data_IF_545787224625
#
_entry.id   IF_545787224625
#
_cell.length_a   1.000
_cell.length_b   1.000
_cell.length_c   1.000
_cell.angle_alpha   90.00
_cell.angle_beta   90.00
_cell.angle_gamma   90.00
#
_symmetry.space_group_name_H-M   'P 1'
#
loop_
_entity.id
_entity.type
_entity.pdbx_description
1 polymer ?
#
# COMPACT_ATOMS: atom_id res chain seq x y z
N UNK A 1 -10.94 -1.52 9.79
CA UNK A 1 -11.75 -0.76 10.08
C UNK A 1 -13.11 -0.44 9.15
N UNK A 2 -13.55 -0.85 10.16
CA UNK A 2 -15.46 -1.46 9.46
C UNK A 2 -15.86 -0.04 8.93
N UNK A 3 -16.11 0.04 7.79
CA UNK A 3 -16.83 1.77 7.27
C UNK A 3 -18.25 1.51 7.94
N UNK A 4 -19.06 2.20 8.96
CA UNK A 4 -20.56 2.42 9.02
C UNK A 4 -21.34 2.83 8.35
N UNK A 5 -21.43 2.46 6.98
CA UNK A 5 -22.52 3.01 6.27
C UNK A 5 -23.85 2.02 5.77
N UNK A 6 -24.51 2.32 5.19
CA UNK A 6 -25.80 1.58 4.88
C UNK A 6 -25.27 0.16 3.93
N UNK A 7 -26.51 -0.95 4.01
CA UNK A 7 -26.05 -1.97 3.06
C UNK A 7 -26.28 -1.68 1.16
N UNK A 8 -26.23 -0.18 1.10
CA UNK A 8 -26.37 0.38 -0.29
C UNK A 8 -25.02 0.98 -0.28
N UNK A 9 -24.45 1.25 0.54
CA UNK A 9 -23.10 2.18 -0.10
C UNK A 9 -22.09 0.77 0.28
N UNK A 10 -22.05 0.05 0.64
CA UNK A 10 -21.08 -1.63 0.89
C UNK A 10 -21.53 -2.09 -0.67
N UNK A 11 -22.79 -1.96 -1.17
CA UNK A 11 -22.87 -2.98 -2.27
C UNK A 11 -22.45 -1.96 -3.57
N UNK A 12 -22.48 -0.77 -3.09
CA UNK A 12 -21.40 0.46 -4.12
C UNK A 12 -20.14 -0.05 -4.14
N UNK A 13 -19.66 -0.07 -3.11
CA UNK A 13 -18.16 -0.09 -3.33
C UNK A 13 -17.79 -1.58 -3.55
N UNK A 14 -18.61 -2.39 -3.50
CA UNK A 14 -18.22 -3.58 -3.65
C UNK A 14 -18.14 -3.75 -5.37
N UNK A 15 -19.46 -3.47 -6.10
CA UNK A 15 -19.35 -3.47 -7.62
C UNK A 15 -18.25 -2.51 -7.67
N UNK A 16 -17.68 -1.28 -7.63
CA UNK A 16 -16.40 -0.85 -7.58
C UNK A 16 -15.40 -1.61 -7.49
N UNK A 17 -15.18 -1.90 -6.73
CA UNK A 17 -14.19 -3.06 -6.34
C UNK A 17 -14.01 -4.07 -7.20
N UNK A 18 -15.34 -4.91 -7.71
CA UNK A 18 -14.98 -6.01 -8.39
C UNK A 18 -14.68 -5.39 -9.92
N UNK A 19 -15.49 -4.59 -10.27
CA UNK A 19 -14.91 -3.93 -11.72
C UNK A 19 -13.95 -3.41 -12.32
N UNK A 20 -13.20 -2.83 -10.96
CA UNK A 20 -11.77 -2.69 -10.89
C UNK A 20 -10.60 -3.66 -11.04
N UNK A 21 -10.74 -4.85 -10.39
CA UNK A 21 -10.39 -5.98 -10.37
C UNK A 21 -10.20 -6.08 -11.36
N UNK A 22 -11.12 -6.96 -11.95
CA UNK A 22 -11.45 -7.18 -13.55
C UNK A 22 -11.04 -6.87 -14.89
N UNK A 23 -10.65 -5.46 -14.37
CA UNK A 23 -10.41 -4.69 -15.51
C UNK A 23 -8.68 -4.32 -15.45
N UNK A 24 -8.83 -4.25 -13.94
CA UNK A 24 -7.02 -4.56 -13.77
C UNK A 24 -6.19 -5.96 -14.38
N UNK A 25 -7.10 -6.76 -13.92
CA UNK A 25 -6.63 -8.41 -14.58
C UNK A 25 -6.49 -8.19 -15.99
N UNK A 26 -7.61 -7.72 -16.69
CA UNK A 26 -7.44 -7.62 -18.34
C UNK A 26 -6.04 -6.80 -18.82
N UNK A 27 -6.19 -5.50 -17.70
CA UNK A 27 -4.90 -4.83 -18.48
C UNK A 27 -3.75 -6.24 -18.33
N UNK A 28 -3.73 -6.14 -17.07
CA UNK A 28 -2.59 -6.99 -16.54
C UNK A 28 -2.42 -8.27 -18.13
N UNK A 29 -2.77 -8.79 -18.10
CA UNK A 29 -3.26 -10.06 -19.16
C UNK A 29 -2.69 -9.56 -21.03
N UNK A 30 -3.24 -8.30 -20.87
CA UNK A 30 -3.14 -7.71 -22.10
C UNK A 30 -1.60 -7.18 -22.32
N UNK A 31 -0.48 -6.83 -20.96
CA UNK A 31 0.31 -6.58 -21.23
C UNK A 31 1.42 -7.75 -21.26
N UNK A 32 0.97 -9.14 -21.00
CA UNK A 32 2.23 -10.31 -21.20
C UNK A 32 2.11 -10.56 -22.47
N UNK A 33 1.52 -9.90 -23.39
CA UNK A 33 1.66 -9.90 -25.25
C UNK A 33 3.26 -9.23 -25.13
N UNK A 34 4.16 -8.17 -24.64
CA UNK A 34 5.34 -7.86 -25.07
C UNK A 34 5.07 -6.93 -25.52
N UNK A 35 4.01 -6.34 -26.15
CA UNK A 35 3.84 -5.00 -26.85
C UNK A 35 4.11 -4.26 -26.24
N UNK A 36 3.95 -3.34 -24.96
CA UNK A 36 4.29 -2.96 -23.58
C UNK A 36 5.58 -3.14 -23.30
N UNK A 37 6.58 -2.18 -22.99
CA UNK A 37 7.81 -1.96 -21.90
C UNK A 37 7.72 -3.03 -20.99
N UNK A 38 6.45 -3.05 -20.20
CA UNK A 38 6.56 -3.45 -19.36
C UNK A 38 5.14 -4.77 -19.48
N UNK A 39 5.59 -5.95 -19.07
CA UNK A 39 4.44 -7.29 -19.02
C UNK A 39 3.81 -7.13 -17.57
N UNK A 40 3.53 -5.74 -16.79
CA UNK A 40 2.71 -5.95 -15.64
C UNK A 40 2.10 -4.03 -15.54
N UNK A 41 1.11 -4.26 -15.12
CA UNK A 41 0.57 -2.81 -14.86
C UNK A 41 1.38 -2.07 -13.94
N UNK A 42 1.96 -0.97 -14.18
CA UNK A 42 2.72 0.23 -13.25
C UNK A 42 2.06 0.53 -12.19
N UNK A 43 0.53 0.09 -12.44
CA UNK A 43 -0.46 1.03 -11.53
C UNK A 43 -0.88 -0.07 -10.33
N UNK A 44 -0.74 0.22 -9.21
CA UNK A 44 -1.11 -0.60 -7.85
C UNK A 44 -2.37 -0.20 -7.45
N UNK A 45 -3.10 -1.20 -7.22
CA UNK A 45 -4.74 -1.04 -6.51
C UNK A 45 -4.15 -1.04 -5.05
N UNK A 46 -4.69 -0.11 -4.61
CA UNK A 46 -4.97 0.36 -2.92
C UNK A 46 -5.73 0.83 -2.64
N UNK A 47 -6.39 -0.02 -1.50
CA UNK A 47 -8.11 0.49 -0.63
C UNK A 47 -7.92 1.20 0.35
N UNK A 48 -6.97 1.67 1.06
CA UNK A 48 -6.29 2.83 1.80
C UNK A 48 -5.57 3.80 1.85
N UNK A 49 -5.20 4.43 2.86
CA UNK A 49 -4.06 5.39 2.74
C UNK A 49 -2.85 4.65 2.98
N UNK A 50 -2.23 3.61 3.71
CA UNK A 50 -1.94 2.92 4.44
C UNK A 50 -1.48 1.79 3.50
N UNK A 51 -1.98 0.87 2.28
CA UNK A 51 -1.93 0.40 1.49
C UNK A 51 -1.31 1.54 0.45
N UNK A 52 -1.74 2.58 -0.11
CA UNK A 52 -0.54 3.22 -0.77
C UNK A 52 0.52 3.81 -0.36
N UNK A 53 0.52 4.27 1.12
CA UNK A 53 2.39 4.39 1.26
C UNK A 53 2.79 3.08 0.90
N UNK A 54 2.88 1.44 1.24
CA UNK A 54 3.20 0.46 1.14
C UNK A 54 3.36 0.39 -0.19
N UNK A 55 2.77 1.01 -1.33
CA UNK A 55 2.60 0.46 -2.63
C UNK A 55 3.58 1.21 -3.30
N UNK A 56 3.37 2.87 -2.79
CA UNK A 56 4.98 3.19 -3.17
C UNK A 56 6.25 3.06 -2.91
N UNK A 57 6.54 3.23 -1.55
CA UNK A 57 6.88 2.59 -1.19
C UNK A 57 8.31 1.41 -1.68
N UNK A 58 6.94 0.48 -1.75
CA UNK A 58 7.75 -0.89 -1.85
C UNK A 58 8.35 -0.61 -3.40
N UNK A 59 7.82 0.34 -4.73
CA UNK A 59 8.75 0.93 -5.66
C UNK A 59 10.43 1.03 -5.78
N UNK A 60 10.30 1.83 -4.45
CA UNK A 60 11.84 1.91 -4.13
C UNK A 60 12.61 0.93 -3.26
N UNK A 61 11.74 0.65 -2.22
CA UNK A 61 12.46 -0.32 -1.25
C UNK A 61 11.56 -1.68 -1.88
N UNK A 62 11.59 -2.64 -2.26
CA UNK A 62 10.90 -4.12 -2.09
C UNK A 62 10.93 -5.03 -0.96
N UNK A 63 11.57 -4.84 -0.07
CA UNK A 63 11.41 -5.48 1.03
C UNK A 63 10.51 -4.96 2.30
N UNK A 64 10.19 -3.66 1.49
CA UNK A 64 8.81 -3.05 2.39
C UNK A 64 7.27 -3.85 1.90
N UNK A 65 6.97 -4.45 1.30
CA UNK A 65 6.23 -4.90 0.24
C UNK A 65 5.74 -6.14 1.87
N UNK A 66 4.62 -6.24 1.88
CA UNK A 66 4.25 -7.09 2.85
C UNK A 66 5.36 -7.27 4.54
N UNK A 67 5.67 -6.06 5.00
CA UNK A 67 6.23 -6.45 6.20
C UNK A 67 5.78 -6.33 7.05
N UNK A 68 4.61 -5.45 7.40
CA UNK A 68 3.69 -5.17 8.34
C UNK A 68 3.71 -3.77 8.50
N UNK A 69 4.41 -2.75 7.78
CA UNK A 69 4.29 -1.40 7.98
C UNK A 69 2.83 -1.05 7.74
N UNK A 70 2.26 -1.32 6.77
CA UNK A 70 0.55 -1.13 6.56
C UNK A 70 -0.07 -1.32 7.79
N UNK A 71 0.14 -2.68 8.98
CA UNK A 71 -0.69 -2.60 10.22
C UNK A 71 -0.43 -1.50 10.46
N UNK A 72 0.92 -0.95 10.78
CA UNK A 72 1.91 -0.39 11.97
C UNK A 72 1.31 0.94 11.89
N UNK A 73 0.80 1.55 10.62
CA UNK A 73 0.07 2.78 10.28
C UNK A 73 -0.86 2.82 11.17
N UNK A 74 -2.13 1.39 10.76
CA UNK A 74 -3.13 1.84 10.74
C UNK A 74 -3.40 2.06 12.92
N UNK A 75 -2.62 0.91 13.15
CA UNK A 75 -2.20 1.07 14.58
C UNK A 75 -1.89 2.25 15.05
N UNK A 76 -0.63 3.26 14.51
CA UNK A 76 -0.61 4.36 14.96
C UNK A 76 -1.69 5.86 14.62
N UNK A 77 -2.57 5.77 13.65
CA UNK A 77 -3.16 6.39 12.97
C UNK A 77 -4.24 6.15 14.28
N UNK A 78 -4.55 4.48 14.89
CA UNK A 78 -5.80 4.51 15.90
C UNK A 78 -5.29 5.40 17.29
N UNK A 79 -3.79 5.46 17.75
CA UNK A 79 -3.55 6.13 18.81
C UNK A 79 -2.84 7.42 18.40
N UNK A 80 -2.76 8.19 17.13
CA UNK A 80 -2.62 9.50 17.54
C UNK A 80 -3.41 10.35 16.81
N UNK A 81 -4.52 9.67 15.64
CA UNK A 81 -5.50 10.43 14.97
C UNK A 81 -4.78 10.27 13.88
N UNK A 82 -5.56 9.78 12.10
CA UNK A 82 -5.67 9.39 10.94
C UNK A 82 -4.80 11.05 10.38
N UNK A 83 -3.46 10.51 9.60
CA UNK A 83 -3.09 12.05 9.30
C UNK A 83 -2.34 12.59 10.07
N UNK A 84 -2.22 12.48 11.54
CA UNK A 84 -0.90 12.54 12.30
C UNK A 84 0.40 12.79 12.02
N UNK A 85 1.31 13.95 12.08
CA UNK A 85 2.67 13.92 11.89
C UNK A 85 3.43 12.86 12.77
N UNK A 86 2.82 12.62 13.77
CA UNK A 86 3.69 11.80 14.91
C UNK A 86 3.80 9.99 13.89
N UNK A 87 2.68 10.00 13.30
CA UNK A 87 2.86 8.59 12.70
C UNK A 87 3.93 8.59 11.72
N UNK A 88 4.21 9.27 10.87
CA UNK A 88 5.14 9.91 10.09
C UNK A 88 6.48 9.25 10.44
N UNK A 89 6.68 10.14 11.88
CA UNK A 89 7.97 10.49 12.38
C UNK A 89 8.31 8.99 12.83
N UNK A 90 7.58 8.33 13.77
CA UNK A 90 7.83 7.03 14.62
C UNK A 90 8.05 5.69 13.25
N UNK A 91 7.06 5.93 12.53
CA UNK A 91 7.31 4.96 11.61
C UNK A 91 8.68 5.33 10.75
N UNK A 92 9.30 6.27 10.89
CA UNK A 92 10.24 6.68 9.86
C UNK A 92 11.23 6.30 10.75
N UNK A 93 11.69 6.32 12.28
CA UNK A 93 12.55 5.90 12.92
C UNK A 93 12.44 4.11 13.38
N UNK A 94 11.08 3.95 13.13
CA UNK A 94 10.97 2.45 13.35
C UNK A 94 11.44 1.46 12.21
N UNK A 95 11.28 2.34 11.04
CA UNK A 95 11.62 1.76 9.38
C UNK A 95 13.95 1.57 9.70
N UNK A 96 14.07 2.88 10.27
CA UNK A 96 15.56 2.97 10.45
C UNK A 96 16.43 2.29 11.09
N UNK A 97 15.66 1.58 12.49
CA UNK A 97 16.01 0.79 13.66
C UNK A 97 15.64 -0.46 13.01
N UNK A 98 15.10 -0.75 11.50
CA UNK A 98 15.04 -1.92 10.57
C UNK A 98 14.10 -2.94 11.28
N UNK A 99 12.97 -2.46 11.92
CA UNK A 99 12.17 -3.21 12.58
C UNK A 99 11.26 -4.33 11.99
N UNK A 100 10.97 -3.87 10.30
CA UNK A 100 10.06 -4.27 9.40
C UNK A 100 10.58 -4.73 7.85
N UNK A 101 12.04 -4.51 8.01
CA UNK A 101 12.89 -4.98 6.68
C UNK A 101 14.70 -4.44 7.08
N UNK A 102 14.93 -5.74 6.63
CA UNK A 102 16.69 -5.19 6.68
C UNK A 102 16.77 -4.81 5.30
N UNK A 103 18.07 -3.63 5.39
CA UNK A 103 18.80 -2.68 4.81
C UNK A 103 20.36 -3.24 4.46
N UNK A 104 20.88 -3.14 3.24
CA UNK A 104 22.00 -3.46 3.18
C UNK A 104 23.34 -2.26 4.06
N UNK A 105 22.72 -1.21 3.66
CA UNK A 105 23.51 -0.50 4.56
C UNK A 105 22.37 0.96 4.89
N UNK A 106 23.12 1.73 6.30
CA UNK A 106 21.76 2.03 6.99
C UNK A 106 21.53 3.66 6.43
N UNK A 107 22.40 4.17 5.58
CA UNK A 107 21.82 5.13 4.41
C UNK A 107 20.57 4.73 3.88
N UNK A 108 20.54 3.51 3.49
CA UNK A 108 19.36 2.86 2.19
C UNK A 108 17.95 2.92 3.59
N UNK A 109 18.26 2.76 4.98
CA UNK A 109 17.30 2.82 5.74
C UNK A 109 16.49 4.29 6.32
N UNK A 110 17.46 4.87 5.76
CA UNK A 110 17.30 6.52 6.05
C UNK A 110 16.77 7.25 4.98
N UNK A 111 16.96 6.71 3.65
CA UNK A 111 16.31 7.48 2.45
C UNK A 111 15.39 7.00 1.72
#
# INVERSE_FOLDING_TARGET
MAIIASKQIHNYFDILKNKTIEIHNLANNAKTTGIDPQLKSDIPLAASVAERVEAIMGSISPNLINSGVTKRISELEQKYGSGDWRVALILANEIAEEKFCKFEEQIDAIN
#
